data_IF_951087550249
#
_entry.id   IF_951087550249
#
_cell.length_a   1.000
_cell.length_b   1.000
_cell.length_c   1.000
_cell.angle_alpha   90.00
_cell.angle_beta   90.00
_cell.angle_gamma   90.00
#
_symmetry.space_group_name_H-M   'P 1'
#
loop_
_entity.id
_entity.type
_entity.pdbx_description
1 polymer ?
#
# COMPACT_ATOMS: atom_id res chain seq x y z
N UNK A 1 14.07 -3.61 -20.44
CA UNK A 1 12.52 -4.01 -20.37
C UNK A 1 12.23 -5.31 -21.13
N UNK A 2 13.31 -5.96 -21.76
CA UNK A 2 13.34 -7.68 -21.95
C UNK A 2 12.89 -8.52 -20.67
N UNK A 3 13.18 -8.42 -19.70
CA UNK A 3 13.09 -9.45 -18.29
C UNK A 3 11.34 -8.49 -18.31
N UNK A 4 10.83 -7.20 -17.63
CA UNK A 4 9.58 -6.93 -17.43
C UNK A 4 8.31 -7.34 -18.64
N UNK A 5 8.86 -7.83 -19.60
CA UNK A 5 7.59 -8.19 -21.08
C UNK A 5 7.28 -9.34 -20.80
N UNK A 6 8.76 -10.18 -20.46
CA UNK A 6 8.86 -12.03 -20.27
C UNK A 6 8.43 -12.18 -19.57
N UNK A 7 8.05 -11.53 -18.17
CA UNK A 7 7.80 -12.05 -16.83
C UNK A 7 6.28 -12.76 -17.02
N UNK A 8 5.01 -12.10 -17.32
CA UNK A 8 3.57 -12.36 -17.69
C UNK A 8 3.78 -13.45 -18.12
N UNK A 9 3.91 -14.20 -19.69
CA UNK A 9 3.86 -14.91 -20.14
C UNK A 9 4.48 -16.35 -19.47
N UNK A 10 5.62 -16.38 -18.81
CA UNK A 10 6.26 -17.10 -18.58
C UNK A 10 5.92 -17.44 -16.64
N UNK A 11 4.77 -16.72 -16.20
CA UNK A 11 4.36 -17.00 -14.71
C UNK A 11 3.03 -17.94 -15.67
N UNK A 12 2.20 -17.49 -16.72
CA UNK A 12 1.08 -17.90 -17.13
C UNK A 12 1.11 -19.40 -17.23
N UNK A 13 2.13 -19.64 -17.72
CA UNK A 13 2.96 -21.02 -18.11
C UNK A 13 2.83 -22.27 -17.29
N UNK A 14 3.86 -21.42 -16.06
CA UNK A 14 4.17 -21.95 -14.28
C UNK A 14 2.81 -22.33 -13.82
N UNK A 15 1.78 -21.60 -13.82
CA UNK A 15 0.86 -21.46 -13.33
C UNK A 15 -0.57 -22.92 -13.73
N UNK A 16 -0.40 -22.36 -15.14
CA UNK A 16 -1.58 -22.82 -16.00
C UNK A 16 -1.63 -24.51 -16.44
N UNK A 17 -0.08 -24.35 -16.83
CA UNK A 17 0.66 -25.74 -17.52
C UNK A 17 1.25 -27.05 -16.61
N UNK A 18 1.85 -26.37 -16.16
CA UNK A 18 2.89 -26.98 -14.50
C UNK A 18 1.88 -26.81 -13.51
N UNK A 19 1.12 -25.99 -13.07
CA UNK A 19 0.21 -26.46 -12.08
C UNK A 19 1.04 -26.29 -10.67
N UNK A 20 1.95 -25.45 -10.46
CA UNK A 20 2.56 -24.52 -9.30
C UNK A 20 1.64 -23.48 -9.05
N UNK A 21 1.48 -23.25 -8.08
CA UNK A 21 0.66 -22.09 -7.59
C UNK A 21 1.93 -21.05 -6.58
N UNK A 22 1.99 -19.55 -7.18
CA UNK A 22 2.72 -18.69 -6.80
C UNK A 22 2.25 -17.51 -5.42
N UNK A 23 2.52 -18.30 -4.22
CA UNK A 23 1.97 -17.09 -3.27
C UNK A 23 2.25 -15.77 -3.33
N UNK A 24 3.65 -14.76 -3.93
CA UNK A 24 3.73 -14.01 -4.56
C UNK A 24 4.68 -13.71 -5.26
N UNK A 25 4.09 -12.48 -6.15
CA UNK A 25 5.55 -11.95 -7.07
C UNK A 25 5.69 -10.69 -6.88
N UNK A 26 7.62 -10.79 -6.40
CA UNK A 26 8.04 -9.92 -5.81
C UNK A 26 9.01 -9.29 -6.83
N UNK A 27 9.52 -8.29 -6.82
CA UNK A 27 10.57 -7.60 -7.89
C UNK A 27 11.21 -6.51 -6.68
N UNK A 28 12.81 -7.24 -6.62
CA UNK A 28 13.85 -6.55 -5.98
C UNK A 28 14.86 -5.86 -7.01
N UNK A 29 15.34 -4.57 -6.51
CA UNK A 29 16.69 -4.34 -7.37
C UNK A 29 18.00 -5.09 -6.97
N UNK A 30 18.06 -5.14 -5.48
CA UNK A 30 19.37 -5.84 -5.10
C UNK A 30 19.37 -7.36 -3.87
N UNK A 31 20.28 -7.97 -4.13
CA UNK A 31 19.86 -9.13 -3.53
C UNK A 31 19.67 -8.90 -2.18
N UNK A 32 20.80 -7.89 -1.55
CA UNK A 32 20.77 -7.71 -0.09
C UNK A 32 19.18 -7.41 0.76
N UNK A 33 18.13 -7.02 0.07
CA UNK A 33 16.65 -6.60 0.30
C UNK A 33 16.24 -8.40 1.01
N UNK A 34 16.52 -9.13 0.30
CA UNK A 34 16.37 -10.55 0.21
C UNK A 34 16.54 -11.00 1.31
N UNK A 35 16.12 -10.75 2.79
CA UNK A 35 16.07 -10.78 4.02
C UNK A 35 14.79 -11.78 4.47
N UNK A 36 14.82 -12.74 5.42
CA UNK A 36 14.04 -13.64 6.08
C UNK A 36 12.39 -12.30 6.48
N UNK A 37 12.85 -11.20 7.29
CA UNK A 37 12.25 -10.02 8.23
C UNK A 37 10.93 -9.58 6.42
N UNK A 38 11.87 -9.26 5.48
CA UNK A 38 11.22 -9.05 4.32
C UNK A 38 10.36 -9.97 3.18
N UNK A 39 10.77 -11.44 2.98
CA UNK A 39 9.89 -12.20 2.82
C UNK A 39 8.48 -12.11 4.04
N UNK A 40 8.71 -12.45 4.79
CA UNK A 40 7.84 -12.58 5.83
C UNK A 40 6.52 -11.03 5.75
N UNK A 41 7.13 -10.08 5.90
CA UNK A 41 6.22 -9.17 5.58
C UNK A 41 5.47 -9.39 4.37
N UNK A 42 6.04 -9.28 3.11
CA UNK A 42 5.58 -9.41 1.74
C UNK A 42 4.34 -10.61 2.07
N UNK A 43 4.55 -11.79 1.99
CA UNK A 43 4.20 -12.97 2.76
C UNK A 43 2.62 -12.88 3.25
N UNK A 44 2.94 -12.15 4.56
CA UNK A 44 2.33 -11.60 5.52
C UNK A 44 2.10 -10.47 6.27
N UNK A 45 1.24 -9.36 5.13
CA UNK A 45 1.26 -8.45 5.63
C UNK A 45 0.83 -7.89 6.84
N UNK A 46 1.39 -7.40 7.57
CA UNK A 46 1.15 -6.59 9.01
C UNK A 46 -0.32 -5.57 8.77
N UNK A 47 -1.67 -5.73 9.33
CA UNK A 47 -2.46 -4.77 9.13
C UNK A 47 -2.14 -3.50 9.98
N UNK A 48 -1.71 -2.65 9.55
CA UNK A 48 -1.46 -1.21 10.34
C UNK A 48 -2.54 -0.36 10.61
N UNK A 49 -3.43 -0.93 11.60
CA UNK A 49 -4.76 -0.51 11.73
C UNK A 49 -4.92 1.04 12.36
N UNK A 50 -3.86 1.50 12.58
CA UNK A 50 -3.58 3.30 13.30
C UNK A 50 -2.81 4.00 12.95
N UNK A 51 -3.19 4.51 11.80
CA UNK A 51 -2.76 5.90 11.84
C UNK A 51 -2.86 7.16 12.57
N UNK A 52 -1.20 6.81 13.14
CA UNK A 52 -1.18 8.10 14.57
C UNK A 52 -1.43 9.57 13.67
N UNK A 53 -2.82 10.18 14.06
CA UNK A 53 -2.85 11.31 13.21
C UNK A 53 -2.57 12.66 14.70
N UNK A 54 -1.44 13.37 13.89
CA UNK A 54 -0.72 14.54 14.92
C UNK A 54 -1.79 15.19 15.19
N UNK A 55 -1.54 15.65 16.41
CA UNK A 55 -2.68 16.83 16.84
C UNK A 55 -2.30 18.35 16.21
N UNK A 56 -3.40 19.16 15.92
CA UNK A 56 -3.64 20.01 15.38
C UNK A 56 -3.16 20.81 16.39
N UNK A 57 -1.95 21.82 16.05
CA UNK A 57 -1.98 22.83 16.82
C UNK A 57 -2.83 23.42 17.74
N UNK A 58 -2.25 24.39 18.38
CA UNK A 58 -2.92 25.29 19.45
C UNK A 58 -3.95 25.87 19.03
N UNK A 59 -4.90 26.31 18.72
CA UNK A 59 -5.64 27.77 17.56
C UNK A 59 -5.19 29.49 18.29
N UNK A 60 -5.20 30.00 17.78
CA UNK A 60 -5.29 31.55 18.51
C UNK A 60 -5.85 31.73 19.77
N UNK A 61 -5.16 32.48 20.64
CA UNK A 61 -6.02 32.62 22.22
C UNK A 61 -7.27 33.39 21.92
N UNK A 62 -7.45 33.73 21.64
CA UNK A 62 -9.30 34.58 20.98
C UNK A 62 -10.08 34.08 19.82
N UNK A 63 -10.22 32.71 19.63
CA UNK A 63 -11.06 32.05 18.86
C UNK A 63 -12.81 31.96 19.74
N UNK A 64 -13.57 32.87 19.54
CA UNK A 64 -14.72 32.42 19.54
C UNK A 64 -15.69 31.52 19.22
N UNK A 65 -17.00 30.83 19.68
CA UNK A 65 -17.04 29.61 19.10
C UNK A 65 -17.45 29.20 18.32
N UNK A 66 -16.86 28.11 17.88
CA UNK A 66 -17.08 27.39 16.26
C UNK A 66 -18.49 27.45 15.71
N UNK A 67 -18.53 28.40 14.66
CA UNK A 67 -19.90 28.52 14.02
C UNK A 67 -19.94 27.34 13.03
N UNK A 68 -21.09 26.39 12.95
CA UNK A 68 -21.52 25.98 11.64
C UNK A 68 -21.51 26.63 10.65
N UNK A 69 -20.78 26.87 9.17
CA UNK A 69 -20.94 27.84 8.04
C UNK A 69 -21.40 26.40 7.20
N UNK A 70 -23.63 27.16 6.77
CA UNK A 70 -23.72 26.10 5.88
C UNK A 70 -22.90 25.93 4.72
N UNK A 71 -22.60 25.31 4.12
CA UNK A 71 -21.64 24.71 2.82
C UNK A 71 -22.71 25.17 1.71
N UNK A 72 -22.63 25.88 1.03
CA UNK A 72 -23.61 25.72 -0.40
C UNK A 72 -23.10 24.85 -1.20
N UNK A 73 -23.38 23.94 -1.59
CA UNK A 73 -22.74 23.07 -2.62
C UNK A 73 -23.51 21.20 -2.34
N UNK A 74 -24.63 21.40 -2.56
CA UNK A 74 -25.17 19.53 -2.72
C UNK A 74 -26.25 20.23 -3.83
N UNK A 75 -26.56 20.10 -4.67
CA UNK A 75 -27.79 19.91 -5.55
C UNK A 75 -26.75 19.87 -7.04
N UNK A 76 -26.37 19.12 -7.31
CA UNK A 76 -26.60 18.57 -8.83
C UNK A 76 -25.66 16.80 -9.30
#
# INVERSE_FOLDING_TARGET
MLYSSCKAPLLNVIENKIGIELAKKIEIDDAHDLTEEYLLDQIHPKQNIFKQKFSKPKGPANRGARRLLKTQNEDD
#
